data_IF_860293589479
#
_entry.id   IF_860293589479
#
_cell.length_a   1.000
_cell.length_b   1.000
_cell.length_c   1.000
_cell.angle_alpha   90.00
_cell.angle_beta   90.00
_cell.angle_gamma   90.00
#
_symmetry.space_group_name_H-M   'P 1'
#
loop_
_entity.id
_entity.type
_entity.pdbx_description
1 polymer ?
#
# COMPACT_ATOMS: atom_id res chain seq x y z
N UNK A 1 16.38 -0.05 22.90
CA UNK A 1 15.93 -0.74 21.65
C UNK A 1 15.70 -0.61 20.50
N UNK A 2 16.34 -0.31 19.38
CA UNK A 2 16.39 0.90 18.29
C UNK A 2 15.46 -0.29 17.65
N UNK A 3 13.95 0.19 17.46
CA UNK A 3 12.87 -0.10 16.68
C UNK A 3 12.91 -0.12 14.84
N UNK A 4 13.84 -1.31 14.60
CA UNK A 4 13.96 -1.37 13.21
C UNK A 4 12.64 -1.62 12.59
N UNK A 5 12.10 -0.58 11.96
CA UNK A 5 10.56 -0.93 11.70
C UNK A 5 11.00 -0.43 10.05
N UNK A 6 11.05 -1.80 9.10
CA UNK A 6 11.29 -2.01 7.65
C UNK A 6 12.52 -1.00 7.35
N UNK A 7 14.09 -1.21 8.24
CA UNK A 7 14.90 -1.08 7.45
C UNK A 7 15.61 0.78 7.09
N UNK A 8 14.30 1.18 7.80
CA UNK A 8 15.13 3.39 7.71
C UNK A 8 15.22 3.54 8.89
N UNK A 9 16.09 4.09 8.93
CA UNK A 9 16.56 4.72 10.68
C UNK A 9 16.01 6.74 10.54
N UNK A 10 15.24 5.88 11.68
CA UNK A 10 14.15 7.50 11.40
C UNK A 10 15.40 8.62 12.59
N UNK A 11 14.99 9.44 11.58
CA UNK A 11 16.08 10.73 12.58
C UNK A 11 15.73 10.72 13.84
N UNK A 12 15.93 11.67 14.68
CA UNK A 12 15.26 11.87 16.07
C UNK A 12 13.71 12.84 16.02
N UNK A 13 13.98 13.82 15.12
CA UNK A 13 12.61 14.75 14.46
C UNK A 13 11.62 13.68 14.04
N UNK A 14 11.71 12.33 13.26
CA UNK A 14 11.01 11.46 12.84
C UNK A 14 10.31 10.51 13.82
N UNK A 15 11.36 10.12 14.62
CA UNK A 15 10.57 9.53 15.81
C UNK A 15 10.10 10.37 16.56
N UNK A 16 10.23 11.73 17.18
CA UNK A 16 9.74 12.57 18.01
C UNK A 16 8.23 12.31 16.88
N UNK A 17 8.35 12.81 16.08
CA UNK A 17 6.80 12.77 15.09
C UNK A 17 5.62 11.59 15.26
N UNK A 18 6.37 10.49 15.19
CA UNK A 18 6.40 9.07 14.99
C UNK A 18 5.41 8.59 16.17
N UNK A 19 6.13 9.04 17.54
CA UNK A 19 5.66 9.15 18.84
C UNK A 19 4.39 9.51 19.37
N UNK A 20 4.76 10.80 19.07
CA UNK A 20 3.16 11.57 18.83
C UNK A 20 2.22 10.93 18.38
N UNK A 21 2.13 10.60 17.32
CA UNK A 21 1.23 10.04 16.22
C UNK A 21 0.54 9.11 17.08
N UNK A 22 1.36 8.02 17.71
CA UNK A 22 1.01 7.01 18.40
C UNK A 22 0.14 7.45 19.75
N UNK A 23 0.59 8.92 20.30
CA UNK A 23 -0.10 8.95 21.23
C UNK A 23 -1.34 9.49 21.38
N UNK A 24 -1.35 10.65 20.21
CA UNK A 24 -2.89 11.25 19.57
C UNK A 24 -3.77 10.65 19.28
N UNK A 25 -2.72 8.88 18.52
CA UNK A 25 -4.37 8.04 18.25
C UNK A 25 -4.84 6.84 19.32
N UNK A 26 -3.58 7.27 20.46
CA UNK A 26 -4.50 6.76 22.05
C UNK A 26 -5.43 7.30 22.17
N UNK A 27 -5.07 8.88 22.53
CA UNK A 27 -6.04 9.92 22.47
C UNK A 27 -7.29 10.38 22.12
N UNK A 28 -7.19 9.50 20.80
CA UNK A 28 -8.91 9.46 20.02
C UNK A 28 -8.56 10.84 19.39
N UNK A 29 -7.68 11.24 19.50
CA UNK A 29 -7.74 13.00 18.43
C UNK A 29 -6.92 12.77 16.69
N UNK A 30 -7.95 11.85 16.35
CA UNK A 30 -7.47 11.93 14.69
C UNK A 30 -7.28 12.51 14.17
N UNK A 31 -7.67 14.07 14.52
CA UNK A 31 -7.16 14.93 12.96
C UNK A 31 -5.84 15.23 13.11
N UNK A 32 -5.44 15.15 14.79
CA UNK A 32 -4.19 16.01 14.97
C UNK A 32 -3.08 14.73 14.61
N UNK A 33 -3.63 13.24 15.07
CA UNK A 33 -2.93 12.12 14.75
C UNK A 33 -2.18 11.97 13.10
N UNK A 34 -3.58 12.14 12.03
CA UNK A 34 -3.65 12.29 10.65
C UNK A 34 -2.83 13.15 10.19
N UNK A 35 -2.49 14.36 10.51
CA UNK A 35 -1.31 15.72 10.84
C UNK A 35 -0.41 15.25 10.81
N UNK A 36 0.32 14.91 11.86
CA UNK A 36 1.53 14.12 12.48
C UNK A 36 1.94 13.24 11.50
N UNK A 37 1.11 12.14 11.32
CA UNK A 37 1.51 11.39 10.52
C UNK A 37 1.84 11.62 8.78
N UNK A 38 0.99 12.73 8.41
CA UNK A 38 1.60 13.31 6.96
C UNK A 38 2.46 14.10 6.89
N UNK A 39 3.02 14.36 8.00
CA UNK A 39 4.39 15.53 8.34
C UNK A 39 5.19 14.73 8.26
N UNK A 40 5.06 13.59 9.20
CA UNK A 40 6.32 12.17 8.82
C UNK A 40 6.51 11.93 7.57
N UNK A 41 5.39 11.45 6.86
CA UNK A 41 5.24 10.65 5.63
C UNK A 41 5.82 11.68 4.38
N UNK A 42 5.91 12.85 4.60
CA UNK A 42 6.61 14.14 4.07
C UNK A 42 7.88 14.11 3.97
N UNK A 43 8.53 13.99 5.28
CA UNK A 43 9.95 13.32 5.28
C UNK A 43 10.84 12.03 5.30
N UNK A 44 9.66 11.22 5.85
CA UNK A 44 10.02 9.82 5.22
C UNK A 44 8.97 8.98 4.73
N UNK A 45 8.82 9.16 3.31
CA UNK A 45 8.11 8.45 2.50
C UNK A 45 7.72 7.27 2.03
N UNK A 46 9.31 6.09 2.70
CA UNK A 46 9.22 5.02 1.99
C UNK A 46 8.08 4.21 3.75
N UNK A 47 7.77 5.32 4.56
CA UNK A 47 8.01 4.60 6.03
C UNK A 47 6.47 3.91 6.15
N UNK A 48 6.44 2.46 5.89
CA UNK A 48 5.29 2.22 5.72
C UNK A 48 4.52 2.13 6.93
N UNK A 49 5.12 1.81 8.20
CA UNK A 49 4.06 2.08 9.43
C UNK A 49 3.55 2.85 9.62
N UNK A 50 4.00 4.36 9.35
CA UNK A 50 3.67 5.45 9.10
C UNK A 50 2.23 5.65 8.24
N UNK A 51 2.13 4.82 6.84
CA UNK A 51 1.17 4.60 6.17
C UNK A 51 -0.28 3.74 6.79
N UNK A 52 -0.03 2.68 7.21
CA UNK A 52 -1.01 2.13 7.77
C UNK A 52 -1.81 2.47 8.65
N UNK A 53 -0.72 2.88 9.73
CA UNK A 53 -1.47 4.15 10.79
C UNK A 53 -2.31 4.88 10.13
N UNK A 54 -1.95 5.75 9.44
CA UNK A 54 -2.56 6.81 8.45
C UNK A 54 -3.97 6.53 7.78
N UNK A 55 -3.69 5.26 6.97
CA UNK A 55 -4.75 4.29 6.72
C UNK A 55 -5.98 3.97 7.60
N UNK A 56 -5.27 3.88 9.16
CA UNK A 56 -5.88 3.30 10.47
C UNK A 56 -6.94 4.16 10.55
N UNK A 57 -6.26 5.64 10.96
CA UNK A 57 -6.55 6.98 11.18
C UNK A 57 -7.75 7.33 10.66
N UNK A 58 -7.82 7.27 9.23
CA UNK A 58 -8.71 7.66 7.91
C UNK A 58 -10.11 6.75 8.35
N UNK A 59 -9.96 5.17 8.48
CA UNK A 59 -10.89 4.75 8.41
C UNK A 59 -11.93 5.04 10.29
N UNK A 60 -10.65 5.08 10.93
CA UNK A 60 -11.90 5.09 11.96
C UNK A 60 -12.26 7.07 12.33
N UNK A 61 -11.70 7.63 11.34
CA UNK A 61 -12.41 9.09 10.98
C UNK A 61 -13.49 8.79 10.41
N UNK A 62 -13.72 8.05 9.45
CA UNK A 62 -14.82 7.74 8.76
C UNK A 62 -16.14 6.92 8.74
N UNK A 63 -15.49 5.82 10.02
CA UNK A 63 -16.19 4.71 10.43
C UNK A 63 -17.44 5.69 11.37
N UNK A 64 -18.62 4.61 10.14
CA UNK A 64 -20.60 5.12 10.91
C UNK A 64 -20.63 6.56 9.99
N UNK A 65 -19.86 6.86 9.19
CA UNK A 65 -20.49 8.52 8.39
C UNK A 65 -20.81 8.16 7.26
N UNK A 66 -22.19 8.16 6.80
CA UNK A 66 -22.66 8.48 5.54
C UNK A 66 -22.67 9.64 4.74
N UNK A 67 -22.11 9.37 3.93
CA UNK A 67 -21.86 10.53 2.41
C UNK A 67 -22.83 10.58 2.02
N UNK A 68 -23.39 12.22 1.82
CA UNK A 68 -23.96 12.07 0.61
C UNK A 68 -23.77 12.18 -0.25
N UNK A 69 -24.83 12.10 -1.53
CA UNK A 69 -24.64 11.90 -3.02
C UNK A 69 -23.90 13.01 -3.40
N UNK A 70 -23.94 14.10 -3.14
CA UNK A 70 -22.88 15.13 -3.55
C UNK A 70 -21.29 15.02 -2.73
N UNK A 71 -21.21 14.44 -1.65
CA UNK A 71 -20.01 14.36 -1.64
C UNK A 71 -19.00 12.91 -2.26
N UNK A 72 -19.84 11.93 -2.31
CA UNK A 72 -19.81 10.83 -3.42
C UNK A 72 -19.28 11.46 -4.54
N UNK A 73 -20.26 12.34 -5.06
CA UNK A 73 -19.84 13.05 -6.42
C UNK A 73 -18.19 13.95 -6.31
N UNK A 74 -18.25 14.85 -5.28
CA UNK A 74 -17.13 15.33 -5.49
C UNK A 74 -15.69 14.58 -4.74
N UNK A 75 -15.83 13.65 -3.93
CA UNK A 75 -14.81 12.45 -4.09
C UNK A 75 -14.63 11.59 -5.28
N UNK A 76 -15.23 11.49 -6.49
CA UNK A 76 -15.01 11.15 -7.60
C UNK A 76 -14.57 11.62 -8.43
N UNK A 77 -14.83 13.23 -8.71
CA UNK A 77 -14.03 14.13 -9.46
C UNK A 77 -13.02 14.43 -8.54
N UNK A 78 -12.52 14.31 -7.48
CA UNK A 78 -11.37 14.68 -6.71
C UNK A 78 -10.18 13.41 -7.04
N UNK A 79 -11.13 12.10 -7.01
CA UNK A 79 -10.25 10.52 -7.62
C UNK A 79 -9.56 11.15 -9.15
N UNK A 80 -10.48 11.42 -10.23
CA UNK A 80 -10.25 11.48 -11.69
C UNK A 80 -8.73 12.49 -11.69
N UNK A 81 -8.90 13.69 -10.68
CA UNK A 81 -7.80 14.65 -10.80
C UNK A 81 -6.79 14.25 -10.42
N UNK A 82 -6.76 13.35 -8.99
CA UNK A 82 -5.71 12.93 -8.26
C UNK A 82 -5.02 11.99 -9.36
N UNK A 83 -5.65 10.69 -9.77
CA UNK A 83 -5.22 10.15 -10.64
C UNK A 83 -4.63 10.70 -12.22
N UNK A 84 -5.14 12.14 -12.64
CA UNK A 84 -4.36 12.45 -13.54
C UNK A 84 -3.24 13.42 -12.72
N UNK A 85 -3.13 13.66 -12.11
CA UNK A 85 -1.57 14.39 -11.39
C UNK A 85 -0.34 13.34 -11.04
N UNK A 86 -1.03 12.57 -10.44
CA UNK A 86 -0.23 11.36 -10.04
C UNK A 86 0.49 10.43 -11.49
N UNK A 87 -0.25 10.25 -12.27
CA UNK A 87 0.40 9.96 -13.54
C UNK A 87 1.43 10.62 -14.32
N UNK A 88 0.89 11.96 -14.46
CA UNK A 88 2.31 12.95 -14.70
C UNK A 88 3.08 12.82 -13.93
N UNK A 89 3.24 12.99 -12.49
CA UNK A 89 4.07 12.74 -11.66
C UNK A 89 5.09 11.43 -12.02
N UNK A 90 4.46 10.69 -12.00
CA UNK A 90 5.18 9.52 -12.70
C UNK A 90 5.91 9.86 -13.71
N UNK A 91 4.94 10.11 -14.54
CA UNK A 91 6.12 10.22 -16.20
C UNK A 91 7.37 11.01 -15.46
N UNK A 92 7.17 12.15 -14.90
CA UNK A 92 8.23 12.86 -14.48
C UNK A 92 9.32 12.67 -13.11
N UNK A 93 9.22 11.30 -13.07
CA UNK A 93 9.94 10.73 -11.95
C UNK A 93 10.05 11.46 -10.32
N UNK A 94 9.03 12.07 -10.12
CA UNK A 94 8.83 12.35 -8.78
C UNK A 94 7.89 11.76 -8.00
N UNK A 95 8.02 10.18 -7.80
CA UNK A 95 7.65 9.27 -7.29
C UNK A 95 7.26 9.98 -5.35
N UNK A 96 7.70 10.40 -4.83
CA UNK A 96 7.48 10.85 -3.48
C UNK A 96 6.50 11.79 -3.57
N UNK A 97 6.55 12.80 -4.91
CA UNK A 97 5.34 13.81 -4.81
C UNK A 97 4.02 12.93 -4.99
N UNK A 98 4.04 12.11 -6.18
CA UNK A 98 3.13 10.81 -6.46
C UNK A 98 2.18 10.14 -5.17
N UNK A 99 3.25 9.60 -4.01
CA UNK A 99 2.90 8.76 -3.54
C UNK A 99 2.16 10.25 -1.77
N UNK A 100 2.42 11.30 -1.94
CA UNK A 100 1.88 12.03 -0.68
C UNK A 100 0.85 12.32 -1.56
N UNK A 101 0.84 12.78 -2.98
CA UNK A 101 -0.69 13.30 -3.38
C UNK A 101 -1.39 12.23 -3.13
N UNK A 102 -1.38 10.84 -3.36
CA UNK A 102 -2.38 9.29 -3.19
C UNK A 102 -2.52 9.87 -1.23
N UNK A 103 -1.58 9.87 -0.40
CA UNK A 103 -1.50 9.61 0.79
C UNK A 103 -2.89 10.45 1.08
N UNK A 104 -2.74 12.24 0.71
CA UNK A 104 -3.69 12.89 1.39
C UNK A 104 -5.35 12.70 0.59
N UNK A 105 -5.34 12.30 -0.87
CA UNK A 105 -6.45 11.45 -0.85
C UNK A 105 -7.28 10.22 -0.55
N UNK A 106 -6.04 8.71 0.09
CA UNK A 106 -6.70 7.92 0.53
C UNK A 106 -7.04 8.56 1.78
N UNK A 107 -6.27 9.40 2.66
CA UNK A 107 -6.86 9.73 3.88
C UNK A 107 -8.56 10.06 4.31
N UNK A 108 -9.17 11.01 3.05
CA UNK A 108 -10.35 11.08 2.91
C UNK A 108 -11.20 9.49 2.72
N UNK A 109 -10.46 8.66 1.59
CA UNK A 109 -11.36 8.04 0.42
C UNK A 109 -9.83 6.32 0.94
N UNK A 110 -9.81 6.25 2.14
CA UNK A 110 -9.32 4.51 2.49
C UNK A 110 -9.09 3.33 1.73
N UNK A 111 -10.21 3.22 1.11
CA UNK A 111 -10.31 2.06 0.26
C UNK A 111 -10.42 2.32 -1.18
N UNK A 112 -10.53 3.75 -1.51
CA UNK A 112 -10.63 3.87 -3.03
C UNK A 112 -9.59 2.74 -4.04
N UNK A 113 -10.31 2.38 -4.54
CA UNK A 113 -9.24 1.14 -5.23
C UNK A 113 -9.07 1.38 -6.45
N UNK A 114 -9.41 2.51 -6.81
CA UNK A 114 -8.13 3.34 -8.05
C UNK A 114 -6.82 3.98 -7.43
N UNK A 115 -7.06 4.46 -6.62
CA UNK A 115 -5.55 5.27 -5.52
C UNK A 115 -5.00 4.33 -5.02
N UNK A 116 -5.26 3.32 -4.71
CA UNK A 116 -4.87 2.26 -4.05
C UNK A 116 -4.04 1.08 -4.84
N UNK A 117 -4.35 1.30 -6.31
CA UNK A 117 -3.60 0.28 -7.07
C UNK A 117 -2.81 1.45 -7.67
N UNK A 118 -2.64 2.79 -7.89
CA UNK A 118 -1.61 3.83 -8.21
C UNK A 118 -0.92 3.71 -7.51
N UNK A 119 -1.17 3.98 -6.48
CA UNK A 119 -0.27 3.56 -4.65
C UNK A 119 1.07 2.10 -5.01
N UNK A 120 0.15 1.57 -5.16
CA UNK A 120 1.02 -0.05 -5.43
C UNK A 120 1.63 0.25 -7.09
N UNK A 121 1.27 0.96 -7.94
CA UNK A 121 2.43 1.23 -9.33
C UNK A 121 3.29 2.25 -8.94
N UNK A 122 3.30 2.86 -8.51
CA UNK A 122 4.64 3.55 -7.76
C UNK A 122 5.60 3.28 -6.86
N UNK A 123 5.23 2.59 -5.90
CA UNK A 123 5.57 1.65 -4.98
C UNK A 123 6.89 0.77 -5.59
N UNK A 124 5.92 -0.17 -6.40
CA UNK A 124 6.77 -0.95 -7.60
C UNK A 124 7.86 -0.35 -8.26
N UNK A 125 7.62 1.11 -8.66
CA UNK A 125 8.60 2.18 -9.19
C UNK A 125 9.36 2.90 -8.79
N UNK A 126 9.50 2.47 -7.52
CA UNK A 126 10.48 2.94 -6.42
C UNK A 126 11.96 2.58 -6.62
N UNK A 127 13.43 2.93 -6.03
CA UNK A 127 14.43 2.33 -6.23
C UNK A 127 15.00 2.40 -5.28
N UNK A 128 15.46 1.60 -4.63
CA UNK A 128 15.21 0.04 -4.60
C UNK A 128 13.56 0.29 -4.79
N UNK A 129 12.44 -0.95 -5.11
CA UNK A 129 11.63 -1.15 -4.81
C UNK A 129 10.77 -0.93 -3.53
N UNK A 130 9.55 -0.18 -3.00
CA UNK A 130 8.62 -0.56 -1.63
C UNK A 130 7.99 -1.36 -1.74
N UNK A 131 8.14 -3.14 -2.43
CA UNK A 131 7.35 -4.02 -2.02
C UNK A 131 6.71 -3.91 -1.22
N UNK A 132 6.64 -3.87 0.28
CA UNK A 132 6.06 -4.07 1.27
C UNK A 132 4.82 -3.33 1.52
N UNK A 133 4.96 -1.76 0.49
CA UNK A 133 4.22 -0.63 0.65
C UNK A 133 2.89 -1.06 -0.87
N UNK A 134 3.94 -1.90 -1.86
CA UNK A 134 2.98 -2.00 -2.92
C UNK A 134 1.91 -3.53 -2.95
N UNK A 135 2.38 -3.98 -1.79
CA UNK A 135 1.88 -5.01 -1.22
C UNK A 135 0.59 -4.94 -0.34
N UNK A 136 0.57 -4.00 0.36
CA UNK A 136 -0.37 -3.16 1.52
C UNK A 136 -1.63 -2.69 0.67
N UNK A 137 -1.14 -1.95 -0.67
CA UNK A 137 -1.83 -0.99 -1.03
C UNK A 137 -2.98 -2.02 -2.10
N UNK A 138 -2.23 -3.11 -2.39
CA UNK A 138 -3.12 -3.83 -3.01
C UNK A 138 -3.98 -5.20 -2.38
N UNK A 139 -3.38 -5.17 -0.93
CA UNK A 139 -4.54 -5.98 0.23
C UNK A 139 -5.32 -5.10 0.13
N UNK A 140 -5.09 -3.54 0.51
CA UNK A 140 -6.48 -2.31 0.87
C UNK A 140 -6.79 -2.57 -0.09
N UNK A 141 -6.91 -2.40 -1.49
CA UNK A 141 -8.01 -2.44 -2.55
C UNK A 141 -8.42 -3.78 -3.35
N UNK A 142 -8.03 -5.00 -2.40
CA UNK A 142 -8.96 -6.53 -2.27
C UNK A 142 -10.05 -6.08 -1.64
N UNK A 143 -9.65 -5.64 -0.05
CA UNK A 143 -10.78 -5.05 0.89
C UNK A 143 -12.42 -5.06 -0.13
N UNK A 144 -12.40 -4.14 -0.78
CA UNK A 144 -13.70 -3.70 -1.29
C UNK A 144 -14.14 -4.96 -2.64
N UNK A 145 -13.18 -6.03 -3.03
CA UNK A 145 -14.06 -6.88 -3.66
C UNK A 145 -12.66 -8.01 -3.70
N UNK A 146 -13.40 -8.88 -2.61
CA UNK A 146 -12.09 -9.67 -2.12
C UNK A 146 -11.43 -11.29 -2.75
N UNK A 147 -12.57 -11.02 -4.11
CA UNK A 147 -12.66 -12.06 -5.23
C UNK A 147 -12.30 -11.76 -7.09
N UNK A 148 -11.47 -10.69 -6.70
CA UNK A 148 -11.53 -9.88 -7.84
C UNK A 148 -9.87 -10.72 -8.21
N UNK A 149 -9.92 -11.70 -8.69
CA UNK A 149 -8.55 -12.66 -9.77
C UNK A 149 -7.78 -11.55 -10.31
N UNK A 150 -8.01 -10.46 -10.59
CA UNK A 150 -7.03 -9.69 -10.98
C UNK A 150 -5.94 -8.86 -9.99
N UNK A 151 -6.81 -8.74 -8.81
CA UNK A 151 -5.83 -8.32 -7.96
C UNK A 151 -4.68 -9.45 -7.04
N UNK A 152 -5.50 -10.77 -7.18
CA UNK A 152 -4.56 -11.70 -6.33
C UNK A 152 -3.52 -12.24 -7.63
N UNK A 153 -3.69 -12.32 -8.48
CA UNK A 153 -2.89 -12.09 -9.59
C UNK A 153 -1.20 -10.48 -9.51
N UNK A 154 -1.66 -9.37 -9.59
CA UNK A 154 -0.95 -8.08 -8.94
C UNK A 154 -0.19 -8.77 -7.65
N UNK A 155 -0.82 -9.21 -6.76
CA UNK A 155 -0.72 -9.42 -5.20
C UNK A 155 0.85 -10.67 -5.51
N UNK A 156 0.16 -11.44 -6.42
CA UNK A 156 1.54 -12.52 -6.47
C UNK A 156 2.84 -12.12 -6.99
N UNK A 157 2.52 -10.91 -8.44
CA UNK A 157 3.05 -10.63 -8.90
C UNK A 157 4.33 -9.59 -8.21
N UNK A 158 3.74 -8.89 -7.63
CA UNK A 158 4.34 -8.42 -6.70
C UNK A 158 5.34 -8.74 -5.83
N UNK A 159 4.27 -9.96 -4.66
CA UNK A 159 5.18 -11.10 -4.55
C UNK A 159 6.63 -11.63 -4.43
N UNK A 160 6.60 -11.71 -5.76
CA UNK A 160 8.09 -12.33 -6.57
C UNK A 160 8.94 -11.05 -7.68
N UNK A 161 8.62 -10.14 -6.95
CA UNK A 161 9.57 -8.77 -7.58
C UNK A 161 11.03 -9.40 -6.65
N UNK A 162 11.91 -8.93 -6.94
CA UNK A 162 13.48 -9.27 -6.66
C UNK A 162 13.47 -7.78 -5.24
N UNK A 163 14.12 -8.54 -4.44
CA UNK A 163 14.38 -7.81 -3.21
C UNK A 163 16.01 -6.89 -3.50
N UNK A 164 16.26 -6.28 -2.67
CA UNK A 164 18.08 -6.06 -2.73
C UNK A 164 18.68 -6.75 -3.08
N UNK A 165 18.65 -8.40 -2.62
CA UNK A 165 19.43 -9.39 -2.62
C UNK A 165 19.60 -10.18 -4.21
N UNK A 166 19.22 -9.39 -4.81
CA UNK A 166 17.98 -10.45 -6.56
C UNK A 166 17.76 -11.41 -5.93
N UNK A 167 16.64 -11.82 -5.00
CA UNK A 167 15.57 -12.99 -4.56
C UNK A 167 14.05 -12.13 -4.48
N UNK A 168 13.92 -13.53 -5.13
CA UNK A 168 12.08 -12.93 -4.79
C UNK A 168 11.71 -12.79 -3.31
N UNK A 169 11.26 -11.46 -3.25
CA UNK A 169 10.77 -11.11 -2.14
C UNK A 169 9.76 -11.48 -1.15
N UNK A 170 8.87 -12.36 -1.73
CA UNK A 170 8.09 -13.17 -0.61
C UNK A 170 7.31 -14.25 -0.93
N UNK A 171 7.59 -15.42 -1.73
CA UNK A 171 7.36 -16.34 -2.35
C UNK A 171 6.21 -17.19 -1.73
N UNK A 172 5.95 -16.70 -0.14
CA UNK A 172 4.80 -17.73 0.41
C UNK A 172 3.85 -16.73 -0.11
N UNK A 173 3.92 -15.47 0.04
CA UNK A 173 2.60 -14.60 -0.21
C UNK A 173 1.96 -15.02 -1.91
N UNK A 174 3.30 -15.20 -2.52
CA UNK A 174 2.91 -15.60 -3.99
C UNK A 174 2.03 -16.85 -4.17
N UNK A 175 2.32 -17.88 -3.28
CA UNK A 175 1.77 -19.43 -3.55
C UNK A 175 0.36 -19.09 -2.74
N UNK A 176 0.31 -18.40 -1.68
CA UNK A 176 -1.36 -18.04 -1.02
C UNK A 176 -2.26 -17.01 -2.53
N UNK A 177 -2.00 -16.00 -2.96
CA UNK A 177 -2.63 -15.30 -3.81
C UNK A 177 -2.90 -16.27 -5.14
N UNK A 178 -1.92 -16.60 -5.55
CA UNK A 178 -2.22 -18.15 -7.01
C UNK A 178 -3.01 -18.98 -6.67
N UNK A 179 -3.12 -19.32 -5.45
CA UNK A 179 -4.18 -20.60 -4.72
C UNK A 179 -5.60 -19.87 -4.89
N UNK A 180 -5.36 -18.53 -3.90
CA UNK A 180 -6.85 -18.32 -4.36
C UNK A 180 -7.17 -17.55 -5.66
N UNK A 181 -6.40 -17.68 -6.52
CA UNK A 181 -7.09 -17.61 -8.21
C UNK A 181 -7.45 -19.22 -8.76
N UNK A 182 -6.68 -19.86 -8.35
CA UNK A 182 -7.23 -21.38 -8.72
C UNK A 182 -8.22 -21.69 -8.31
N UNK A 183 -8.70 -21.65 -6.93
CA UNK A 183 -10.04 -21.80 -6.19
C UNK A 183 -11.31 -20.84 -7.07
N UNK A 184 -10.82 -19.56 -7.45
CA UNK A 184 -11.93 -19.03 -8.07
C UNK A 184 -12.40 -19.32 -9.24
N UNK A 185 -10.96 -19.55 -10.28
CA UNK A 185 -10.91 -20.35 -11.93
C UNK A 185 -9.67 -21.16 -11.57
N UNK A 186 -10.04 -22.48 -11.63
CA UNK A 186 -9.36 -23.40 -11.84
C UNK A 186 -7.96 -23.87 -12.72
N UNK A 187 -8.55 -23.66 -13.76
CA UNK A 187 -7.87 -23.22 -15.37
C UNK A 187 -7.23 -21.92 -15.66
N UNK A 188 -7.08 -21.53 -14.79
CA UNK A 188 -6.62 -19.72 -15.09
C UNK A 188 -4.92 -20.96 -14.95
N UNK A 189 -4.30 -20.47 -16.09
CA UNK A 189 -2.93 -20.37 -16.59
C UNK A 189 -1.90 -20.56 -15.85
N UNK A 190 -1.70 -18.78 -16.26
CA UNK A 190 -1.07 -17.55 -15.52
C UNK A 190 -0.82 -17.69 -14.00
N UNK A 191 -2.07 -18.58 -13.16
CA UNK A 191 -2.04 -18.71 -11.93
C UNK A 191 -0.84 -20.15 -11.37
N UNK A 192 -1.85 -21.25 -12.31
CA UNK A 192 -0.87 -22.62 -12.49
C UNK A 192 0.56 -22.18 -12.51
N UNK A 193 1.21 -21.80 -13.53
CA UNK A 193 2.68 -21.44 -13.50
C UNK A 193 3.39 -20.92 -12.99
N UNK A 194 2.40 -19.95 -12.26
CA UNK A 194 2.83 -19.22 -11.49
C UNK A 194 3.17 -19.63 -9.89
N UNK A 195 2.27 -20.28 -9.50
CA UNK A 195 2.32 -21.06 -8.62
C UNK A 195 3.33 -22.45 -8.94
N UNK A 196 3.71 -22.69 -9.61
CA UNK A 196 4.44 -23.78 -9.88
C UNK A 196 6.24 -23.08 -9.33
N UNK A 197 6.20 -21.79 -10.01
CA UNK A 197 7.42 -21.18 -10.03
C UNK A 197 7.74 -20.37 -8.66
N UNK A 198 7.00 -20.02 -8.11
CA UNK A 198 6.59 -19.71 -6.35
C UNK A 198 7.00 -21.24 -5.48
N UNK A 199 6.42 -21.92 -6.13
CA UNK A 199 7.00 -23.06 -5.29
C UNK A 199 8.96 -23.75 -5.34
N UNK A 200 9.04 -23.19 -6.53
CA UNK A 200 10.22 -23.77 -6.80
C UNK A 200 11.40 -22.84 -6.23
N UNK A 201 10.92 -21.37 -5.96
CA UNK A 201 11.55 -20.06 -5.40
C UNK A 201 11.79 -20.54 -4.09
N UNK A 202 10.79 -20.66 -3.20
CA UNK A 202 10.46 -21.32 -1.87
C UNK A 202 11.43 -22.70 -1.46
N UNK A 203 11.52 -23.55 -2.58
CA UNK A 203 12.31 -24.85 -2.13
C UNK A 203 13.85 -24.34 -2.04
N UNK A 204 14.35 -23.84 -2.96
CA UNK A 204 15.44 -23.12 -3.41
C UNK A 204 16.36 -22.03 -2.20
N UNK A 205 14.98 -22.02 -1.56
CA UNK A 205 15.47 -20.67 -0.36
C UNK A 205 16.05 -21.48 0.90
N UNK A 206 15.35 -22.64 0.98
CA UNK A 206 15.28 -23.81 2.20
C UNK A 206 16.50 -24.63 1.88
N UNK A 207 17.13 -24.54 1.09
CA UNK A 207 18.50 -25.44 1.15
C UNK A 207 19.69 -24.70 0.82
#
# INVERSE_FOLDING_TARGET
>A
MITRICGLELTSAQKYLWERTQEEMEDHCYSDALFLAQCLLRSAPEFLEARKLTRKIAIMMYEGKSFTVFEKIKRFLRCNIVRGTVVLLIKRKRLEKALLSLEYFLATAPFEQSANLLMASVAKRWNPPLLPLALFALETALKINQEKIELHLEIARVALLLDENKTPWNPERAIMAYQQVLSLQPDHLEARQGLKNACAFLSMRNI
#
